data_IF_173351489082
#
_entry.id   IF_173351489082
#
_cell.length_a   1.000
_cell.length_b   1.000
_cell.length_c   1.000
_cell.angle_alpha   90.00
_cell.angle_beta   90.00
_cell.angle_gamma   90.00
#
_symmetry.space_group_name_H-M   'P 1'
#
loop_
_entity.id
_entity.type
_entity.pdbx_description
1 polymer ?
#
# COMPACT_ATOMS: atom_id res chain seq x y z
N UNK A 1 -20.37 -2.33 -0.89
CA UNK A 1 -19.11 -2.13 -1.93
C UNK A 1 -17.60 -2.54 -0.90
N UNK A 2 -17.03 -3.52 -1.41
CA UNK A 2 -15.83 -3.94 -0.77
C UNK A 2 -14.89 -3.50 -1.41
N UNK A 3 -13.37 -3.37 -0.95
CA UNK A 3 -12.17 -2.53 -1.61
C UNK A 3 -11.34 -3.80 -2.16
N UNK A 4 -12.01 -4.96 -2.65
CA UNK A 4 -11.46 -5.90 -2.86
C UNK A 4 -10.62 -5.85 -4.31
N UNK A 5 -10.97 -5.46 -5.46
CA UNK A 5 -10.69 -5.03 -6.64
C UNK A 5 -9.38 -3.89 -6.80
N UNK A 6 -9.36 -2.95 -5.57
CA UNK A 6 -8.64 -1.75 -5.63
C UNK A 6 -7.29 -2.61 -4.93
N UNK A 7 -7.89 -3.48 -3.89
CA UNK A 7 -6.50 -3.80 -3.25
C UNK A 7 -5.54 -4.73 -3.98
N UNK A 8 -6.34 -6.08 -4.72
CA UNK A 8 -5.30 -6.32 -6.06
C UNK A 8 -4.97 -5.56 -7.28
N UNK A 9 -5.84 -4.22 -7.55
CA UNK A 9 -4.76 -3.52 -8.05
C UNK A 9 -3.84 -2.76 -7.66
N UNK A 10 -3.89 -2.72 -6.01
CA UNK A 10 -2.90 -1.70 -5.44
C UNK A 10 -1.17 -3.01 -5.05
N UNK A 11 -1.79 -4.19 -5.20
CA UNK A 11 -0.83 -4.95 -4.69
C UNK A 11 0.23 -5.52 -6.66
N UNK A 12 -1.00 -5.34 -7.48
CA UNK A 12 -0.07 -5.68 -8.97
C UNK A 12 0.47 -4.47 -9.59
N UNK A 13 -0.37 -3.36 -9.52
CA UNK A 13 -0.36 -2.10 -10.51
C UNK A 13 -0.33 -0.95 -9.27
N UNK A 14 0.52 -0.55 -8.56
CA UNK A 14 0.61 0.24 -7.46
C UNK A 14 0.80 1.90 -8.15
N UNK A 15 0.21 3.12 -8.04
CA UNK A 15 0.73 4.04 -8.34
C UNK A 15 1.81 4.61 -7.06
N UNK A 16 1.67 4.12 -5.71
CA UNK A 16 3.30 4.50 -5.08
C UNK A 16 3.32 3.24 -4.38
N UNK A 17 5.06 2.77 -4.15
CA UNK A 17 5.32 2.23 -3.16
C UNK A 17 6.02 2.54 -1.80
N UNK A 18 5.40 2.62 -0.71
CA UNK A 18 6.51 3.30 0.52
C UNK A 18 6.98 2.42 1.33
N UNK A 19 8.14 1.94 1.89
CA UNK A 19 8.42 1.40 3.27
C UNK A 19 8.20 1.73 4.30
N UNK A 20 7.68 1.32 5.61
CA UNK A 20 7.21 1.77 6.76
C UNK A 20 8.52 2.65 7.05
N UNK A 21 8.21 3.82 8.12
CA UNK A 21 9.49 4.64 8.78
C UNK A 21 9.86 3.91 10.01
N UNK A 22 8.92 2.60 10.60
CA UNK A 22 8.85 2.00 11.92
C UNK A 22 9.40 0.52 11.69
N UNK A 23 9.31 -0.18 10.75
CA UNK A 23 9.44 -1.24 10.56
C UNK A 23 9.88 -1.60 8.70
N UNK A 24 11.40 -1.74 8.57
CA UNK A 24 11.53 -1.97 6.88
C UNK A 24 11.17 -3.47 6.62
N UNK A 25 10.89 -4.43 7.35
CA UNK A 25 9.72 -5.32 6.66
C UNK A 25 8.55 -5.48 6.35
N UNK A 26 7.63 -3.78 6.40
CA UNK A 26 6.39 -3.24 6.01
C UNK A 26 6.33 -2.61 5.11
N UNK A 27 5.64 -2.90 4.21
CA UNK A 27 5.13 -2.07 2.57
C UNK A 27 4.29 -1.67 2.67
N UNK A 28 3.93 -0.30 1.73
CA UNK A 28 2.75 -0.07 1.78
C UNK A 28 2.51 0.36 0.42
N UNK A 29 1.73 -0.32 0.02
CA UNK A 29 1.24 -0.04 -1.56
C UNK A 29 -0.07 0.85 -1.84
N UNK A 30 0.16 1.63 -2.44
CA UNK A 30 -1.06 2.79 -2.48
C UNK A 30 -1.59 2.70 -3.63
N UNK A 31 -2.76 2.95 -4.02
CA UNK A 31 -3.93 2.96 -5.39
C UNK A 31 -4.66 4.86 -5.23
N UNK A 32 -4.46 5.36 -6.16
CA UNK A 32 -5.44 6.43 -6.26
C UNK A 32 -6.77 5.74 -7.07
N UNK A 33 -7.71 6.60 -6.10
CA UNK A 33 -9.23 6.52 -6.37
C UNK A 33 -9.75 7.47 -7.60
N UNK A 34 -9.91 8.54 -6.62
CA UNK A 34 -10.48 9.93 -7.14
C UNK A 34 -10.28 10.66 -6.45
N UNK A 35 -10.21 12.22 -6.40
CA UNK A 35 -10.26 12.92 -5.37
C UNK A 35 -9.65 12.34 -4.15
N UNK A 36 -8.21 12.86 -4.21
CA UNK A 36 -7.22 12.79 -2.79
C UNK A 36 -7.55 11.65 -1.99
N UNK A 37 -8.10 10.88 -2.60
CA UNK A 37 -8.41 9.27 -1.82
C UNK A 37 -7.90 8.13 -2.46
N UNK A 38 -7.49 7.39 -1.35
CA UNK A 38 -6.53 6.09 -1.88
C UNK A 38 -6.89 4.99 -0.91
N UNK A 39 -6.48 3.77 -1.56
CA UNK A 39 -6.20 2.33 -0.65
C UNK A 39 -5.07 2.37 -0.71
N UNK A 40 -4.48 2.45 0.55
CA UNK A 40 -3.41 1.88 1.27
C UNK A 40 -3.75 0.45 1.33
N UNK A 41 -2.73 -0.79 1.22
CA UNK A 41 -2.92 -2.04 1.14
C UNK A 41 -1.20 -2.08 2.26
N UNK A 42 -1.30 -2.30 3.46
CA UNK A 42 -0.71 -3.18 4.28
C UNK A 42 0.01 -4.37 3.91
N UNK A 43 1.55 -4.65 3.53
CA UNK A 43 2.55 -6.06 3.74
C UNK A 43 3.34 -6.26 4.68
N UNK A 44 3.57 -7.36 5.01
CA UNK A 44 4.80 -7.28 5.85
C UNK A 44 5.39 -8.62 5.04
N UNK A 45 6.51 -8.37 4.68
CA UNK A 45 7.78 -9.19 4.12
C UNK A 45 7.67 -10.42 5.21
N UNK A 46 8.20 -11.37 4.78
CA UNK A 46 8.95 -13.00 5.23
C UNK A 46 9.37 -13.66 4.77
N UNK A 47 10.63 -13.13 5.06
CA UNK A 47 11.95 -14.89 4.23
C UNK A 47 11.82 -14.58 2.99
N UNK A 48 11.30 -14.09 1.74
CA UNK A 48 11.18 -14.42 0.54
C UNK A 48 9.54 -14.13 0.31
N UNK A 49 9.09 -14.39 1.13
CA UNK A 49 7.92 -14.41 0.82
C UNK A 49 6.58 -12.54 1.62
N UNK A 50 5.91 -12.70 1.43
CA UNK A 50 4.71 -11.24 2.50
C UNK A 50 3.18 -11.73 2.27
N UNK A 51 2.64 -11.52 3.35
CA UNK A 51 1.29 -11.26 3.59
C UNK A 51 0.69 -10.01 3.94
N UNK A 52 -0.41 -9.66 3.50
CA UNK A 52 -1.73 -8.63 3.78
C UNK A 52 -2.06 -8.83 5.23
N UNK A 53 -1.50 -7.25 5.60
CA UNK A 53 -1.75 -7.29 6.92
C UNK A 53 -3.51 -6.76 7.07
N UNK A 54 -3.29 -5.40 6.44
CA UNK A 54 -4.89 -5.01 6.41
C UNK A 54 -5.04 -4.25 5.15
N UNK A 55 -5.97 -3.82 4.59
CA UNK A 55 -6.77 -2.73 3.76
C UNK A 55 -7.48 -1.76 4.04
N UNK A 56 -7.25 -0.53 3.92
CA UNK A 56 -8.15 0.39 4.13
C UNK A 56 -8.34 1.61 2.83
N UNK A 57 -9.34 2.41 2.86
CA UNK A 57 -9.24 3.51 2.39
C UNK A 57 -8.60 4.88 3.25
N UNK A 58 -7.77 5.37 2.80
CA UNK A 58 -7.25 7.21 3.29
C UNK A 58 -7.00 8.46 2.15
N UNK A 59 -7.32 8.76 2.69
CA UNK A 59 -6.99 10.84 2.17
C UNK A 59 -5.82 10.97 2.61
N UNK A 60 -4.90 10.02 3.27
CA UNK A 60 -3.52 10.72 3.73
C UNK A 60 -2.68 9.54 3.41
N UNK A 61 -1.46 9.89 2.58
CA UNK A 61 -0.13 8.73 2.22
C UNK A 61 0.73 9.04 3.68
N UNK A 62 1.04 7.79 4.49
CA UNK A 62 1.61 7.85 5.49
C UNK A 62 3.11 8.07 5.08
N UNK A 63 4.06 8.95 6.53
CA UNK A 63 5.15 8.90 6.34
C UNK A 63 5.98 7.17 5.72
N UNK A 64 7.14 7.87 5.39
CA UNK A 64 8.11 6.34 5.33
C UNK A 64 8.91 7.19 3.65
N UNK A 65 9.84 6.02 3.60
CA UNK A 65 11.20 6.16 2.73
C UNK A 65 9.66 5.54 1.49
N UNK A 66 10.31 6.72 0.06
CA UNK A 66 9.20 5.84 -1.24
C UNK A 66 10.02 5.16 -1.88
N UNK A 67 10.13 4.24 -1.73
CA UNK A 67 10.98 2.91 -2.89
C UNK A 67 10.24 3.11 -4.06
N UNK A 68 9.24 3.68 -4.57
CA UNK A 68 8.47 3.44 -6.46
C UNK A 68 7.47 4.79 -6.05
N UNK A 69 7.38 5.20 -6.92
CA UNK A 69 6.48 6.15 -7.89
C UNK A 69 6.45 5.86 -9.49
N UNK A 70 4.79 6.39 -9.70
CA UNK A 70 4.39 6.26 -11.69
C UNK A 70 4.53 7.74 -11.62
#
# INVERSE_FOLDING_TARGET
MGLENEVKTALSQPDQIRRSSRDPNILLFYLILKEKRWVAVVTRKLNGDGFLITAYQTDAIKEGEVLWQK
#
